data_IF_457346654772
#
_entry.id   IF_457346654772
#
_cell.length_a   1.000
_cell.length_b   1.000
_cell.length_c   1.000
_cell.angle_alpha   90.00
_cell.angle_beta   90.00
_cell.angle_gamma   90.00
#
_symmetry.space_group_name_H-M   'P 1'
#
loop_
_entity.id
_entity.type
_entity.pdbx_description
1 polymer ?
#
# COMPACT_ATOMS: atom_id res chain seq x y z
N UNK A 1 -2.68 8.05 -3.49
CA UNK A 1 -3.25 7.02 -2.41
C UNK A 1 -4.10 7.96 -1.77
N UNK A 2 -5.39 8.43 -2.00
CA UNK A 2 -6.61 8.95 -1.27
C UNK A 2 -7.38 8.72 -1.06
N UNK A 3 -8.37 8.55 -0.35
CA UNK A 3 -9.86 8.25 -0.14
C UNK A 3 -10.72 9.27 0.16
N UNK A 4 -11.16 9.51 -1.02
CA UNK A 4 -12.25 10.87 -1.25
C UNK A 4 -13.58 10.90 -0.42
N UNK A 5 -14.06 9.82 -0.09
CA UNK A 5 -15.30 9.63 0.46
C UNK A 5 -15.15 10.16 2.48
N UNK A 6 -13.78 9.46 2.54
CA UNK A 6 -13.05 10.45 3.98
C UNK A 6 -12.38 11.06 4.14
N UNK A 7 -12.54 12.00 3.40
CA UNK A 7 -11.63 13.49 2.41
C UNK A 7 -10.21 12.88 4.00
N UNK A 8 -9.38 11.86 3.23
CA UNK A 8 -8.54 11.15 3.71
C UNK A 8 -7.34 11.06 3.13
N UNK A 9 -5.49 11.28 3.45
CA UNK A 9 -4.83 10.16 2.82
C UNK A 9 -4.77 8.47 3.02
N UNK A 10 -4.50 7.65 2.58
CA UNK A 10 -4.24 6.21 2.98
C UNK A 10 -3.07 6.07 4.07
N UNK A 11 -1.71 7.12 4.04
CA UNK A 11 -0.75 6.80 4.64
C UNK A 11 0.13 8.00 4.37
N UNK A 12 1.28 8.14 4.79
CA UNK A 12 1.98 9.36 4.85
C UNK A 12 2.80 9.46 3.42
N UNK A 13 2.72 8.68 2.02
CA UNK A 13 3.17 8.90 1.15
C UNK A 13 4.04 8.18 1.17
N UNK A 14 5.11 8.86 -0.29
CA UNK A 14 6.23 7.89 -0.94
C UNK A 14 6.40 8.48 -2.49
N UNK A 15 6.70 6.95 -3.52
CA UNK A 15 7.14 7.49 -4.60
C UNK A 15 5.81 6.63 -4.97
N UNK A 16 5.03 7.18 -5.72
CA UNK A 16 4.41 6.58 -7.43
C UNK A 16 4.70 7.07 -8.54
N UNK A 17 4.63 6.35 -9.27
CA UNK A 17 5.31 6.92 -10.91
C UNK A 17 4.14 5.64 -11.67
N UNK A 18 3.81 5.67 -12.63
CA UNK A 18 3.17 5.43 -13.45
C UNK A 18 3.88 5.77 -15.41
N UNK A 19 3.65 5.15 -16.60
CA UNK A 19 4.15 5.65 -17.60
C UNK A 19 5.16 6.17 -17.57
N UNK A 20 6.53 6.03 -16.73
CA UNK A 20 7.48 7.00 -17.04
C UNK A 20 8.40 6.23 -18.42
N UNK A 21 8.42 7.09 -19.06
CA UNK A 21 9.36 6.59 -20.57
C UNK A 21 9.67 7.91 -21.45
N UNK A 22 10.92 8.17 -21.00
CA UNK A 22 11.40 9.53 -21.26
C UNK A 22 12.22 9.24 -22.84
N UNK A 23 12.26 8.10 -23.39
CA UNK A 23 13.03 7.44 -24.34
C UNK A 23 14.19 7.36 -24.08
N UNK A 24 14.80 7.05 -23.13
CA UNK A 24 15.79 6.85 -22.86
C UNK A 24 16.08 5.24 -21.71
N UNK A 25 15.58 4.22 -22.88
CA UNK A 25 15.63 3.08 -22.03
C UNK A 25 16.57 2.77 -20.72
N UNK A 26 17.98 2.73 -20.56
CA UNK A 26 18.88 2.67 -19.92
C UNK A 26 18.23 3.17 -18.41
N UNK A 27 18.33 4.80 -19.16
CA UNK A 27 18.27 5.62 -17.35
C UNK A 27 16.79 5.17 -17.30
N UNK A 28 15.70 5.00 -17.68
CA UNK A 28 14.47 4.64 -17.26
C UNK A 28 14.36 3.43 -16.35
N UNK A 29 15.00 2.40 -16.65
CA UNK A 29 15.31 1.41 -16.42
C UNK A 29 16.55 1.47 -14.98
N UNK A 30 17.16 2.09 -15.08
CA UNK A 30 17.79 2.12 -13.87
C UNK A 30 17.17 3.25 -13.16
N UNK A 31 16.73 4.20 -13.38
CA UNK A 31 15.57 4.86 -12.20
C UNK A 31 14.99 3.81 -11.48
N UNK A 32 13.83 2.67 -11.82
CA UNK A 32 13.22 1.74 -11.41
C UNK A 32 13.77 1.04 -10.78
N UNK A 33 14.77 0.68 -11.49
CA UNK A 33 15.88 0.06 -10.11
C UNK A 33 16.28 0.38 -8.84
N UNK A 34 16.54 1.98 -8.84
CA UNK A 34 16.89 2.70 -7.43
C UNK A 34 16.00 2.62 -6.82
N UNK A 35 14.45 3.13 -7.65
CA UNK A 35 13.24 3.14 -6.93
C UNK A 35 12.68 1.83 -5.84
N UNK A 36 13.92 0.56 -6.50
CA UNK A 36 13.48 -0.87 -6.01
C UNK A 36 14.28 -0.97 -4.91
N UNK A 37 15.49 -0.49 -5.05
CA UNK A 37 16.65 -0.67 -4.15
C UNK A 37 15.85 0.14 -2.87
N UNK A 38 15.77 1.67 -2.98
CA UNK A 38 15.47 2.62 -2.04
C UNK A 38 14.81 1.88 -0.78
N UNK A 39 13.83 0.99 -2.00
CA UNK A 39 12.38 0.63 -0.94
C UNK A 39 12.89 -0.19 0.56
N UNK A 40 13.75 -1.07 0.41
CA UNK A 40 14.61 -1.96 1.78
C UNK A 40 15.13 -0.83 2.69
N UNK A 41 15.49 -0.21 1.83
CA UNK A 41 16.46 0.84 2.76
C UNK A 41 15.83 2.32 3.96
N UNK A 42 14.56 2.32 2.81
CA UNK A 42 13.20 2.92 3.72
C UNK A 42 12.73 2.43 4.62
N UNK A 43 12.18 0.79 5.00
CA UNK A 43 11.14 0.04 5.44
C UNK A 43 11.76 -0.45 6.24
N UNK A 44 12.98 -1.06 6.14
CA UNK A 44 13.56 -1.79 7.27
C UNK A 44 14.21 -1.49 8.59
N UNK A 45 14.74 -0.23 8.54
CA UNK A 45 15.00 0.35 9.58
C UNK A 45 14.20 0.52 10.71
N UNK A 46 12.75 1.35 9.95
CA UNK A 46 11.66 1.14 10.56
C UNK A 46 11.00 0.29 11.34
N UNK A 47 11.03 -0.67 10.46
CA UNK A 47 10.60 -2.25 11.08
C UNK A 47 11.52 -2.55 12.00
N UNK A 48 12.53 -2.42 11.98
CA UNK A 48 13.43 -3.49 13.08
C UNK A 48 13.50 -2.54 14.30
N UNK A 49 13.55 -0.94 14.24
CA UNK A 49 13.04 -0.30 15.33
C UNK A 49 11.79 -0.75 16.11
N UNK A 50 10.63 -0.57 15.34
CA UNK A 50 9.19 -0.32 16.04
C UNK A 50 8.95 -1.99 16.35
N UNK A 51 9.19 -2.76 15.46
CA UNK A 51 8.87 -4.74 15.88
C UNK A 51 8.41 -4.70 17.76
N UNK A 52 9.12 -4.56 18.23
CA UNK A 52 9.71 -5.23 19.77
C UNK A 52 8.23 -4.34 20.66
N UNK A 53 8.13 -2.84 19.63
CA UNK A 53 7.72 -1.65 20.57
C UNK A 53 6.25 -2.12 21.14
N UNK A 54 5.97 -1.96 22.79
CA UNK A 54 4.86 -2.84 23.21
C UNK A 54 3.44 -2.14 22.99
N UNK A 55 2.26 -2.44 23.09
CA UNK A 55 1.13 -2.03 22.31
C UNK A 55 -0.14 -2.69 23.78
N UNK A 56 -1.15 -1.85 23.94
CA UNK A 56 -2.40 -2.03 24.29
C UNK A 56 -2.61 -2.55 23.49
N UNK A 57 -4.52 -3.21 23.84
CA UNK A 57 -5.64 -3.31 22.97
C UNK A 57 -6.12 -2.39 22.48
N UNK A 58 -6.33 -1.16 23.18
CA UNK A 58 -6.51 0.42 21.81
C UNK A 58 -5.97 0.63 21.32
N UNK A 59 -4.41 0.07 21.07
CA UNK A 59 -3.86 0.55 19.77
C UNK A 59 -4.11 -0.58 18.62
N UNK A 60 -4.30 -1.61 19.25
CA UNK A 60 -4.58 -2.91 18.75
C UNK A 60 -6.10 -2.71 17.89
N UNK A 61 -6.99 -1.87 18.78
CA UNK A 61 -8.14 -1.33 18.10
C UNK A 61 -8.11 -0.38 17.23
N UNK A 62 -7.59 0.54 17.61
CA UNK A 62 -7.09 1.70 16.49
C UNK A 62 -5.77 1.57 14.94
N UNK A 63 -5.65 0.51 15.12
CA UNK A 63 -4.70 -0.68 14.03
C UNK A 63 -5.75 -1.51 13.32
N UNK A 64 -6.83 -1.85 13.67
CA UNK A 64 -7.89 -2.62 13.65
C UNK A 64 -8.95 -1.20 12.33
N UNK A 65 -9.52 -0.30 13.00
CA UNK A 65 -9.92 0.94 11.84
C UNK A 65 -9.16 1.43 11.18
N UNK A 66 -7.94 1.90 11.37
CA UNK A 66 -6.97 1.92 9.94
C UNK A 66 -7.09 0.80 9.22
N UNK A 67 -6.54 -0.44 9.31
CA UNK A 67 -7.26 -1.35 8.39
C UNK A 67 -8.37 -1.25 7.70
N UNK A 68 -9.44 -1.30 8.55
CA UNK A 68 -10.65 -0.76 7.72
C UNK A 68 -10.28 0.49 6.50
N UNK A 69 -9.88 1.33 6.91
CA UNK A 69 -9.64 2.53 5.60
C UNK A 69 -8.39 2.01 4.68
N UNK A 70 -7.63 0.94 4.82
CA UNK A 70 -6.74 0.51 3.99
C UNK A 70 -7.58 -0.55 2.79
N UNK A 71 -8.43 -1.75 3.80
CA UNK A 71 -9.68 -2.14 2.75
C UNK A 71 -10.28 -1.78 1.43
N UNK A 72 -11.07 -0.69 2.24
CA UNK A 72 -11.77 0.78 1.49
C UNK A 72 -11.16 1.17 0.56
N UNK A 73 -9.88 1.53 0.74
CA UNK A 73 -9.12 1.61 -0.32
C UNK A 73 -8.85 1.31 -1.29
N UNK A 74 -8.51 -0.19 -1.39
CA UNK A 74 -7.96 -1.16 -1.88
C UNK A 74 -9.02 -1.61 -3.16
N UNK A 75 -10.30 -1.78 -2.40
CA UNK A 75 -11.79 -2.35 -2.86
C UNK A 75 -12.10 -1.29 -3.96
N UNK A 76 -12.13 -0.18 -3.69
CA UNK A 76 -13.15 0.86 -4.13
C UNK A 76 -12.19 2.03 -5.02
N UNK A 77 -11.00 2.26 -4.80
CA UNK A 77 -9.67 3.38 -5.74
C UNK A 77 -8.81 2.69 -6.43
N UNK A 78 -8.27 1.46 -5.64
CA UNK A 78 -7.23 0.75 -6.30
C UNK A 78 -7.57 0.22 -8.13
N UNK A 79 -6.75 0.87 -8.53
CA UNK A 79 -7.02 1.04 -10.49
C UNK A 79 -6.87 -0.22 -10.61
N UNK A 80 -5.54 -1.10 -10.31
CA UNK A 80 -4.96 -2.35 -10.39
C UNK A 80 -5.84 -3.48 -9.44
N UNK A 81 -6.22 -3.23 -8.06
CA UNK A 81 -7.49 -4.02 -7.80
C UNK A 81 -8.66 -4.51 -8.38
N UNK A 82 -9.28 -3.36 -8.53
CA UNK A 82 -10.74 -3.55 -9.82
C UNK A 82 -10.52 -4.39 -11.08
N UNK A 83 -9.32 -3.45 -11.66
CA UNK A 83 -9.13 -4.34 -13.24
C UNK A 83 -8.71 -5.37 -12.70
N UNK A 84 -7.95 -6.08 -11.86
CA UNK A 84 -7.82 -7.90 -11.61
C UNK A 84 -9.33 -8.32 -11.25
N UNK A 85 -10.03 -7.80 -10.36
CA UNK A 85 -11.07 -8.68 -10.25
C UNK A 85 -12.13 -9.04 -11.40
N UNK A 86 -11.74 -7.72 -11.72
CA UNK A 86 -13.39 -7.72 -13.49
C UNK A 86 -12.54 -8.42 -14.42
N UNK A 87 -11.80 -8.80 -14.46
CA UNK A 87 -10.92 -8.99 -16.03
C UNK A 87 -10.63 -10.97 -15.74
N UNK A 88 -11.22 -11.27 -14.02
CA UNK A 88 -10.85 -12.98 -14.06
C UNK A 88 -9.58 -13.09 -13.52
N UNK A 89 -8.92 -12.44 -13.03
CA UNK A 89 -7.37 -12.64 -12.61
C UNK A 89 -7.71 -13.51 -11.54
N UNK A 90 -6.56 -14.38 -10.68
CA UNK A 90 -6.62 -15.03 -10.03
C UNK A 90 -6.91 -14.33 -8.36
N UNK A 91 -8.14 -14.42 -8.19
CA UNK A 91 -8.87 -13.64 -6.66
C UNK A 91 -7.46 -13.37 -5.30
N UNK A 92 -6.91 -14.84 -5.32
CA UNK A 92 -6.00 -14.96 -4.15
C UNK A 92 -4.87 -13.93 -4.40
N UNK A 93 -4.27 -13.56 -5.26
CA UNK A 93 -3.11 -12.79 -5.81
C UNK A 93 -3.85 -11.58 -6.26
N UNK A 94 -4.58 -11.33 -6.39
CA UNK A 94 -5.31 -9.32 -6.36
C UNK A 94 -5.62 -9.36 -4.85
N UNK A 95 -6.05 -9.95 -4.06
CA UNK A 95 -6.81 -9.72 -2.68
C UNK A 95 -5.41 -9.71 -1.74
N UNK A 96 -4.51 -10.58 -2.02
CA UNK A 96 -3.46 -10.32 -1.50
C UNK A 96 -2.90 -9.27 -0.42
N UNK A 97 -3.36 -8.08 -1.04
CA UNK A 97 -3.26 -7.00 -0.37
C UNK A 97 -4.10 -6.56 1.11
N UNK A 98 -5.35 -7.25 1.04
CA UNK A 98 -6.10 -7.41 2.16
C UNK A 98 -5.19 -7.79 3.92
N UNK A 99 -5.86 -6.35 4.37
CA UNK A 99 -5.54 -7.33 5.97
C UNK A 99 -6.20 -8.58 6.15
N UNK A 100 -5.50 -9.15 7.48
CA UNK A 100 -6.30 -10.59 8.25
C UNK A 100 -7.58 -9.97 8.96
N UNK A 101 -7.36 -8.85 9.55
CA UNK A 101 -8.48 -8.97 10.25
C UNK A 101 -8.61 -6.95 10.09
N UNK A 102 -9.82 -6.18 10.32
CA UNK A 102 -10.52 -4.77 9.81
C UNK A 102 -11.56 -5.21 10.59
N UNK A 103 -11.92 -3.37 11.16
CA UNK A 103 -13.09 -3.16 11.57
C UNK A 103 -13.35 -1.90 11.48
N UNK A 104 -14.71 -1.60 11.60
CA UNK A 104 -15.89 -0.79 11.20
C UNK A 104 -16.67 -0.12 11.97
N UNK A 105 -16.81 1.34 12.54
CA UNK A 105 -17.40 1.54 13.44
C UNK A 105 -18.45 2.83 13.00
#
# INVERSE_FOLDING_TARGET
>A
FYIPHRNRARGVGGIFLDDHNTGDWDADFAFIQDVGRAFLMAFLPVTEKRRNTPWTEADKDTQLVHRGLYAEYNLVYDRGTKFGLETGHNADAVLMSLPPMAKWI
#
